data_IF_935377612428
#
_entry.id   IF_935377612428
#
_cell.length_a   1.000
_cell.length_b   1.000
_cell.length_c   1.000
_cell.angle_alpha   90.00
_cell.angle_beta   90.00
_cell.angle_gamma   90.00
#
_symmetry.space_group_name_H-M   'P 1'
#
loop_
_entity.id
_entity.type
_entity.pdbx_description
1 polymer ?
#
# COMPACT_ATOMS: atom_id res chain seq x y z
N UNK A 1 -31.97 7.18 8.06
CA UNK A 1 -31.22 8.05 8.35
C UNK A 1 -29.35 7.35 8.42
N UNK A 2 -29.17 7.97 8.05
CA UNK A 2 -27.22 7.65 8.24
C UNK A 2 -26.97 8.25 9.51
N UNK A 3 -25.77 7.19 10.15
CA UNK A 3 -25.63 7.32 11.30
C UNK A 3 -23.76 8.13 11.42
N UNK A 4 -23.74 7.71 10.09
CA UNK A 4 -21.78 8.62 9.80
C UNK A 4 -21.70 10.42 10.54
N UNK A 5 -23.32 11.24 9.76
CA UNK A 5 -23.22 12.39 10.41
C UNK A 5 -23.03 12.66 11.72
N UNK A 6 -24.05 11.61 12.37
CA UNK A 6 -24.26 11.40 14.06
C UNK A 6 -22.91 11.29 14.35
N UNK A 7 -22.02 10.14 14.26
CA UNK A 7 -20.69 9.37 14.13
C UNK A 7 -19.38 10.61 14.45
N UNK A 8 -19.15 11.48 12.93
CA UNK A 8 -18.46 12.54 12.91
C UNK A 8 -18.69 13.73 13.60
N UNK A 9 -20.22 13.88 13.82
CA UNK A 9 -20.22 14.98 14.62
C UNK A 9 -20.17 14.89 16.37
N UNK A 10 -20.25 13.29 16.79
CA UNK A 10 -19.48 12.89 17.91
C UNK A 10 -17.98 12.94 17.78
N UNK A 11 -17.22 13.01 16.81
CA UNK A 11 -16.46 12.92 17.11
C UNK A 11 -15.28 14.11 17.18
N UNK A 12 -16.31 15.12 17.04
CA UNK A 12 -15.62 16.96 17.44
C UNK A 12 -15.77 17.59 18.72
N UNK A 13 -16.05 16.30 19.43
CA UNK A 13 -16.74 16.51 21.08
C UNK A 13 -15.64 16.93 21.78
N UNK A 14 -15.05 15.39 21.32
CA UNK A 14 -13.37 15.11 22.33
C UNK A 14 -12.80 14.83 21.70
N UNK A 15 -11.38 14.54 21.97
CA UNK A 15 -10.39 13.25 21.49
C UNK A 15 -10.26 12.03 21.80
N UNK A 16 -10.88 11.31 22.51
CA UNK A 16 -11.12 10.40 22.49
C UNK A 16 -12.33 10.23 22.19
N UNK A 17 -13.43 10.55 22.03
CA UNK A 17 -14.94 10.39 20.92
C UNK A 17 -14.08 10.18 19.61
N UNK A 18 -13.19 11.29 19.20
CA UNK A 18 -12.72 10.76 18.01
C UNK A 18 -11.96 9.67 17.79
N UNK A 19 -11.20 9.52 18.30
CA UNK A 19 -10.06 7.93 18.50
C UNK A 19 -11.46 6.89 18.07
N UNK A 20 -12.30 6.80 19.13
CA UNK A 20 -13.67 5.48 19.01
C UNK A 20 -14.13 5.99 17.63
N UNK A 21 -14.54 6.92 17.21
CA UNK A 21 -15.00 7.09 15.88
C UNK A 21 -14.50 6.48 14.91
N UNK A 22 -13.30 7.16 14.74
CA UNK A 22 -12.34 6.82 13.60
C UNK A 22 -11.93 5.32 13.68
N UNK A 23 -12.13 4.61 14.76
CA UNK A 23 -11.60 3.05 15.26
C UNK A 23 -13.52 2.53 14.33
N UNK A 24 -14.60 3.06 14.56
CA UNK A 24 -15.48 2.74 14.20
C UNK A 24 -15.73 2.41 12.32
N UNK A 25 -15.41 3.99 12.08
CA UNK A 25 -15.64 4.08 10.62
C UNK A 25 -14.12 2.92 10.11
N UNK A 26 -13.06 2.66 10.58
CA UNK A 26 -11.70 1.85 9.80
C UNK A 26 -12.95 0.66 9.77
N UNK A 27 -13.61 -0.14 10.91
CA UNK A 27 -13.89 -1.57 11.45
C UNK A 27 -15.63 -1.35 10.09
N UNK A 28 -15.67 -0.61 10.13
CA UNK A 28 -17.01 -0.13 8.69
C UNK A 28 -16.82 -0.64 7.49
N UNK A 29 -15.00 0.31 7.22
CA UNK A 29 -14.46 0.27 5.92
C UNK A 29 -14.71 -0.94 5.56
N UNK A 30 -13.53 -1.67 6.47
CA UNK A 30 -12.80 -3.52 6.34
C UNK A 30 -14.23 -3.71 6.56
N UNK A 31 -15.56 -4.19 7.29
CA UNK A 31 -16.44 -4.88 6.94
C UNK A 31 -17.57 -4.98 5.66
N UNK A 32 -16.98 -3.77 5.00
CA UNK A 32 -17.82 -3.16 3.89
C UNK A 32 -17.15 -4.07 2.62
N UNK A 33 -15.98 -3.68 2.48
CA UNK A 33 -15.11 -3.79 1.34
C UNK A 33 -14.12 -5.30 1.58
N UNK A 34 -14.41 -5.98 2.86
CA UNK A 34 -13.43 -7.13 2.86
C UNK A 34 -14.53 -8.65 3.08
N UNK A 35 -14.99 -8.52 1.59
CA UNK A 35 -16.04 -9.98 1.15
C UNK A 35 -15.78 -11.19 1.72
N UNK A 36 -14.70 -11.43 2.56
CA UNK A 36 -14.21 -12.74 2.56
C UNK A 36 -14.66 -13.34 4.17
N UNK A 37 -15.28 -12.31 5.04
CA UNK A 37 -15.93 -12.25 6.35
C UNK A 37 -17.30 -12.73 6.45
N UNK A 38 -18.12 -12.42 4.87
CA UNK A 38 -19.41 -13.03 5.63
C UNK A 38 -20.60 -12.99 6.10
N UNK A 39 -20.55 -11.81 7.32
CA UNK A 39 -21.07 -12.10 8.28
C UNK A 39 -22.27 -10.69 7.92
N UNK A 40 -21.99 -10.11 7.09
CA UNK A 40 -23.57 -9.38 6.69
C UNK A 40 -23.93 -9.89 5.16
N UNK A 41 -25.64 -9.52 5.06
CA UNK A 41 -25.77 -10.00 4.01
C UNK A 41 -25.81 -9.02 2.77
N UNK A 42 -25.89 -9.08 1.77
CA UNK A 42 -25.47 -8.43 0.19
C UNK A 42 -26.14 -7.27 0.60
N UNK A 43 -27.65 -6.90 0.49
CA UNK A 43 -27.94 -5.99 0.94
C UNK A 43 -27.86 -4.55 2.36
N UNK A 44 -27.41 -5.28 2.96
CA UNK A 44 -26.50 -4.24 3.63
C UNK A 44 -25.24 -3.55 3.46
N UNK A 45 -24.77 -4.84 3.09
CA UNK A 45 -23.40 -4.55 1.96
C UNK A 45 -23.39 -2.98 1.39
N UNK A 46 -24.27 -3.13 0.21
CA UNK A 46 -25.08 -2.61 -0.95
C UNK A 46 -25.57 -1.31 -0.34
N UNK A 47 -26.26 -1.16 1.07
CA UNK A 47 -26.97 0.01 1.62
C UNK A 47 -26.11 0.82 2.39
N UNK A 48 -24.83 0.16 2.79
CA UNK A 48 -23.47 0.61 3.79
C UNK A 48 -22.68 1.52 2.91
N UNK A 49 -22.51 0.50 1.92
CA UNK A 49 -21.24 1.76 0.48
C UNK A 49 -22.25 2.71 -0.17
N UNK A 50 -23.38 2.71 -0.09
CA UNK A 50 -24.26 4.13 -0.53
C UNK A 50 -24.08 5.05 0.44
N UNK A 51 -24.13 4.41 1.94
CA UNK A 51 -24.08 6.04 2.50
C UNK A 51 -22.31 6.26 2.87
N UNK A 52 -21.79 5.33 2.93
CA UNK A 52 -20.31 5.74 2.73
C UNK A 52 -19.67 6.56 1.76
N UNK A 53 -20.35 6.11 0.63
CA UNK A 53 -19.76 6.80 -0.12
C UNK A 53 -20.44 8.26 -0.50
N UNK A 54 -22.00 8.52 0.41
CA UNK A 54 -22.47 9.60 0.04
C UNK A 54 -21.81 10.72 0.91
N UNK A 55 -21.41 10.04 2.67
CA UNK A 55 -20.90 10.84 3.53
C UNK A 55 -19.22 10.95 3.65
N UNK A 56 -18.28 10.49 2.63
CA UNK A 56 -17.32 10.51 2.47
C UNK A 56 -16.46 12.09 2.83
N UNK A 57 -16.96 12.76 2.09
CA UNK A 57 -16.78 14.37 2.30
C UNK A 57 -16.41 14.65 3.94
N UNK A 58 -17.42 14.14 4.41
CA UNK A 58 -17.21 14.63 6.02
C UNK A 58 -16.33 13.78 6.81
N UNK A 59 -16.00 12.37 6.47
CA UNK A 59 -15.14 11.39 7.00
C UNK A 59 -13.81 12.07 6.51
N UNK A 60 -12.92 12.72 5.47
CA UNK A 60 -12.22 13.14 4.81
C UNK A 60 -11.79 14.98 5.32
N UNK A 61 -12.78 15.08 5.86
CA UNK A 61 -13.19 16.47 6.19
C UNK A 61 -12.61 16.61 7.62
N UNK A 62 -13.08 15.37 8.17
CA UNK A 62 -12.51 15.47 10.05
C UNK A 62 -11.10 14.69 9.85
N UNK A 63 -10.60 13.82 8.88
CA UNK A 63 -9.03 13.15 8.86
C UNK A 63 -8.25 14.59 8.71
N UNK A 64 -8.62 15.27 7.64
CA UNK A 64 -7.48 16.34 7.18
C UNK A 64 -7.56 17.14 8.28
N UNK A 65 -8.64 17.75 9.15
CA UNK A 65 -8.97 18.03 10.54
C UNK A 65 -7.55 17.62 11.39
N UNK A 66 -7.61 16.37 11.79
CA UNK A 66 -7.33 15.79 12.59
C UNK A 66 -5.56 16.20 12.37
N UNK A 67 -5.37 15.60 10.92
CA UNK A 67 -4.00 15.69 10.21
C UNK A 67 -3.16 16.86 10.61
N UNK A 68 -3.74 18.22 10.83
CA UNK A 68 -3.63 19.27 10.46
C UNK A 68 -3.47 20.09 11.46
N UNK A 69 -4.40 19.50 12.70
CA UNK A 69 -4.14 20.38 14.08
C UNK A 69 -4.25 19.81 15.11
N UNK A 70 -4.33 18.12 15.15
CA UNK A 70 -3.91 17.52 16.36
C UNK A 70 -2.58 17.11 16.70
N UNK A 71 -1.79 17.34 17.84
CA UNK A 71 -0.86 17.08 18.46
C UNK A 71 -0.27 15.72 19.14
N UNK A 72 -1.41 15.27 19.08
CA UNK A 72 -1.28 13.94 19.62
C UNK A 72 -1.21 12.56 19.11
N UNK A 73 0.07 12.01 19.01
CA UNK A 73 0.56 10.80 18.39
C UNK A 73 -0.48 9.66 17.92
N UNK A 74 -0.98 9.24 19.23
CA UNK A 74 -2.02 8.26 18.82
C UNK A 74 -3.38 8.42 17.87
N UNK A 75 -4.12 9.92 18.05
CA UNK A 75 -4.95 10.28 17.70
C UNK A 75 -4.90 10.33 16.04
N UNK A 76 -3.01 11.01 15.82
CA UNK A 76 -2.68 11.40 14.15
C UNK A 76 -2.92 9.73 14.08
N UNK A 77 -2.26 8.72 14.30
CA UNK A 77 -2.23 7.20 14.28
C UNK A 77 -3.27 7.02 13.59
N UNK A 78 -4.23 6.89 14.25
CA UNK A 78 -5.37 5.94 14.36
C UNK A 78 -6.18 6.54 13.33
N UNK A 79 -5.97 8.13 13.02
CA UNK A 79 -6.51 8.72 11.69
C UNK A 79 -6.01 8.26 10.56
N UNK A 80 -4.53 7.94 10.39
CA UNK A 80 -4.18 7.62 9.17
C UNK A 80 -4.29 5.86 9.25
N UNK A 81 -4.38 5.07 9.99
CA UNK A 81 -4.68 3.82 10.38
C UNK A 81 -6.53 4.22 9.20
N UNK A 82 -7.49 4.48 9.98
CA UNK A 82 -8.66 4.61 9.13
C UNK A 82 -8.73 5.23 7.70
N UNK A 83 -7.55 6.04 7.48
CA UNK A 83 -7.31 6.67 5.94
C UNK A 83 -6.75 5.66 5.14
N UNK A 84 -5.96 4.43 5.82
CA UNK A 84 -5.52 3.42 5.00
C UNK A 84 -6.33 2.45 4.74
N UNK A 85 -7.57 2.46 5.64
CA UNK A 85 -9.18 1.14 5.11
C UNK A 85 -9.79 1.81 4.07
N UNK A 86 -9.51 3.59 3.96
CA UNK A 86 -10.60 3.92 3.01
C UNK A 86 -10.17 3.92 1.67
N UNK A 87 -8.77 4.22 1.64
CA UNK A 87 -7.61 4.47 0.08
C UNK A 87 -8.01 3.26 -0.80
N UNK A 88 -8.08 2.47 -0.66
CA UNK A 88 -8.75 0.83 -1.47
C UNK A 88 -9.68 1.49 -2.58
N UNK A 89 -11.05 2.23 -2.03
CA UNK A 89 -11.92 2.43 -2.77
C UNK A 89 -12.55 3.75 -2.97
N UNK A 90 -11.93 4.79 -1.92
CA UNK A 90 -12.39 6.23 -2.13
C UNK A 90 -12.06 6.95 -3.66
N UNK A 91 -12.95 8.01 -3.73
CA UNK A 91 -12.53 8.76 -5.16
C UNK A 91 -11.57 9.37 -5.30
N UNK A 92 -11.33 9.19 -6.22
CA UNK A 92 -9.65 9.76 -6.67
C UNK A 92 -9.47 11.13 -6.68
N UNK A 93 -10.38 11.75 -6.56
CA UNK A 93 -10.41 13.38 -6.18
C UNK A 93 -9.65 13.29 -4.91
N UNK A 94 -10.58 13.01 -4.01
CA UNK A 94 -10.27 12.92 -2.77
C UNK A 94 -8.36 12.76 -2.22
N UNK A 95 -7.59 11.82 -2.78
CA UNK A 95 -6.79 11.48 -3.23
C UNK A 95 -5.66 12.62 -4.02
N UNK A 96 -6.27 12.92 -5.23
CA UNK A 96 -5.22 13.79 -6.34
C UNK A 96 -5.31 15.20 -5.78
N UNK A 97 -6.58 15.63 -5.53
CA UNK A 97 -7.20 16.70 -5.70
C UNK A 97 -7.24 17.77 -4.60
N UNK A 98 -7.16 17.05 -3.33
CA UNK A 98 -7.21 17.71 -2.07
C UNK A 98 -4.90 17.37 -1.49
N UNK A 99 -4.87 18.27 -0.12
CA UNK A 99 -3.67 18.01 0.30
C UNK A 99 -3.76 16.53 0.90
N UNK A 100 -4.32 15.56 0.82
CA UNK A 100 -3.97 14.17 1.49
C UNK A 100 -2.51 13.75 1.15
N UNK A 101 -1.53 14.13 -0.01
CA UNK A 101 -1.36 13.62 -0.86
C UNK A 101 0.11 13.91 -0.47
N UNK A 102 0.47 15.28 0.00
CA UNK A 102 1.36 15.89 0.52
C UNK A 102 1.18 15.70 1.93
N UNK A 103 0.19 16.18 2.61
CA UNK A 103 0.00 15.60 4.09
C UNK A 103 0.68 14.18 4.44
N UNK A 104 0.85 13.48 3.49
CA UNK A 104 1.29 12.06 3.78
C UNK A 104 2.37 11.90 3.57
N UNK A 105 2.99 12.71 2.81
CA UNK A 105 4.79 12.73 2.64
C UNK A 105 4.98 13.83 3.72
N UNK A 106 4.73 15.16 4.46
CA UNK A 106 5.28 15.59 5.22
C UNK A 106 5.52 15.07 6.77
N UNK A 107 4.15 14.02 6.76
CA UNK A 107 4.22 12.99 7.77
C UNK A 107 5.29 11.86 8.17
N UNK A 108 5.80 11.33 6.66
CA UNK A 108 6.74 10.37 6.63
C UNK A 108 8.15 10.24 7.28
N UNK A 109 8.60 11.18 7.43
CA UNK A 109 9.83 11.44 8.00
C UNK A 109 9.65 11.24 9.49
N UNK A 110 8.44 11.49 10.38
CA UNK A 110 8.41 11.07 11.53
C UNK A 110 8.67 9.42 11.75
N UNK A 111 8.81 8.94 12.48
CA UNK A 111 9.17 7.67 12.84
C UNK A 111 7.62 6.87 13.48
N UNK A 112 7.07 7.22 14.41
CA UNK A 112 5.94 7.12 14.69
C UNK A 112 4.70 7.17 13.78
N UNK A 113 5.09 7.63 13.03
CA UNK A 113 3.61 7.72 11.41
C UNK A 113 4.63 6.99 10.23
N UNK A 114 5.80 6.55 9.82
CA UNK A 114 6.41 6.10 8.69
C UNK A 114 5.83 4.97 8.59
N UNK A 115 5.11 3.89 8.97
CA UNK A 115 5.08 2.88 8.76
C UNK A 115 3.14 3.25 8.46
N UNK A 116 2.21 3.45 8.86
CA UNK A 116 1.41 3.65 8.40
C UNK A 116 1.21 4.71 7.12
N UNK A 117 2.09 5.70 7.41
CA UNK A 117 1.81 6.70 6.11
C UNK A 117 2.28 5.67 4.43
N UNK A 118 3.57 4.76 4.74
CA UNK A 118 4.07 4.42 3.79
C UNK A 118 3.47 2.94 3.56
N UNK A 119 1.90 2.75 4.00
CA UNK A 119 1.34 1.85 3.81
C UNK A 119 -0.02 2.84 2.66
N UNK A 120 0.18 3.50 3.80
CA UNK A 120 -1.00 4.47 2.58
C UNK A 120 -0.22 4.81 1.26
N UNK A 121 0.76 5.10 1.10
CA UNK A 121 1.65 5.43 0.08
C UNK A 121 1.88 4.39 -0.91
N UNK A 122 1.52 3.04 -0.63
CA UNK A 122 1.84 2.13 -1.02
C UNK A 122 0.96 2.04 -1.73
N UNK A 123 -0.41 2.08 -1.16
CA UNK A 123 -2.43 1.77 -1.75
C UNK A 123 -2.25 2.77 -2.64
N UNK A 124 -1.35 4.06 -2.31
CA UNK A 124 -1.80 4.81 -3.43
C UNK A 124 -1.35 4.76 -4.84
N UNK A 125 0.20 4.12 -4.52
CA UNK A 125 1.45 3.45 -5.53
C UNK A 125 0.91 2.39 -6.41
N UNK A 126 -0.23 1.77 -5.83
CA UNK A 126 -0.72 0.61 -6.71
C UNK A 126 -1.64 1.36 -7.51
N UNK A 127 -2.48 2.49 -7.79
CA UNK A 127 -3.50 2.72 -8.56
C UNK A 127 -3.49 3.27 -10.09
N UNK A 128 -4.05 2.28 -10.86
CA UNK A 128 -3.87 2.18 -12.29
C UNK A 128 -4.82 3.05 -12.58
N UNK A 129 -4.57 4.75 -12.84
CA UNK A 129 -5.45 5.88 -13.46
C UNK A 129 -5.01 6.46 -14.70
N UNK A 130 -5.63 7.96 -14.60
CA UNK A 130 -5.98 8.07 -15.94
C UNK A 130 -4.48 9.09 -15.70
N UNK A 131 -3.48 9.21 -17.18
CA UNK A 131 -2.52 9.45 -17.40
C UNK A 131 -2.14 11.56 -16.71
N UNK A 132 -3.41 12.09 -16.79
CA UNK A 132 -3.31 13.38 -16.32
C UNK A 132 -2.68 13.49 -14.57
N UNK A 133 -2.82 11.96 -13.83
CA UNK A 133 -2.25 12.40 -12.57
C UNK A 133 -0.83 11.51 -12.74
N UNK A 134 0.09 11.55 -13.11
CA UNK A 134 0.92 11.10 -13.77
C UNK A 134 2.24 11.86 -12.90
N UNK A 135 2.10 13.28 -13.66
CA UNK A 135 2.44 13.77 -12.40
C UNK A 135 2.71 14.08 -10.73
N UNK A 136 1.89 13.51 -10.43
CA UNK A 136 1.44 13.29 -8.88
C UNK A 136 2.40 11.98 -8.71
N UNK A 137 2.05 10.84 -9.18
CA UNK A 137 3.57 9.50 -8.91
C UNK A 137 4.61 10.19 -9.18
N UNK A 138 5.12 11.01 -10.01
CA UNK A 138 6.43 11.10 -10.06
C UNK A 138 6.57 12.30 -9.16
N UNK A 139 5.95 13.04 -8.92
CA UNK A 139 6.14 14.33 -7.42
C UNK A 139 6.46 13.52 -5.48
N UNK A 140 4.92 12.23 -5.80
CA UNK A 140 5.15 10.96 -4.65
C UNK A 140 6.64 10.41 -4.89
N UNK A 141 6.76 9.76 -5.51
CA UNK A 141 7.74 9.17 -5.78
C UNK A 141 9.49 10.18 -5.03
N UNK A 142 9.45 10.94 -6.42
CA UNK A 142 10.93 11.87 -6.16
C UNK A 142 10.75 12.42 -4.06
N UNK A 143 9.78 12.95 -3.90
CA UNK A 143 9.36 13.37 -2.90
C UNK A 143 10.16 12.35 -1.52
N UNK A 144 9.07 11.29 -1.41
CA UNK A 144 9.38 10.02 -1.08
C UNK A 144 10.88 9.45 -1.09
N UNK A 145 11.37 9.51 -2.19
CA UNK A 145 12.58 9.08 -2.26
C UNK A 145 13.90 10.02 -1.66
N UNK A 146 14.07 11.57 -1.91
CA UNK A 146 14.20 12.17 -1.14
C UNK A 146 14.27 12.44 0.80
N UNK A 147 13.07 11.85 1.14
CA UNK A 147 13.20 11.28 2.88
C UNK A 147 13.60 9.85 2.98
N UNK A 148 13.49 9.29 2.26
CA UNK A 148 14.20 7.77 2.82
C UNK A 148 15.64 7.89 2.47
N UNK A 149 15.86 8.43 1.63
CA UNK A 149 17.56 8.14 1.92
C UNK A 149 18.14 9.13 3.24
N UNK A 150 17.60 10.43 4.01
CA UNK A 150 17.82 10.28 5.24
C UNK A 150 17.54 9.18 6.43
N UNK A 151 15.88 8.43 6.10
CA UNK A 151 15.90 7.72 7.18
C UNK A 151 16.38 6.48 6.59
N UNK A 152 16.90 6.03 5.66
CA UNK A 152 17.68 4.67 5.58
C UNK A 152 18.80 5.00 4.44
N UNK A 153 20.07 5.28 5.03
CA UNK A 153 21.12 5.89 3.76
C UNK A 153 21.70 4.90 2.81
N UNK A 154 21.66 5.01 1.75
CA UNK A 154 22.13 3.81 0.54
C UNK A 154 23.21 3.00 1.31
N UNK A 155 24.38 3.72 1.77
CA UNK A 155 24.96 2.45 2.31
C UNK A 155 24.89 1.63 3.37
N UNK A 156 23.60 1.72 3.91
CA UNK A 156 23.06 0.89 5.07
C UNK A 156 22.60 -0.28 4.39
N UNK A 157 23.48 -1.68 5.26
CA UNK A 157 22.96 -3.02 5.19
C UNK A 157 21.59 -3.21 5.48
N UNK A 158 20.76 -3.29 4.79
CA UNK A 158 19.45 -3.54 5.02
C UNK A 158 19.47 -5.00 5.65
N UNK A 159 19.91 -6.02 5.42
CA UNK A 159 19.42 -7.51 5.90
C UNK A 159 20.24 -7.30 7.22
N UNK A 160 21.27 -6.97 7.90
CA UNK A 160 21.63 -6.61 9.12
C UNK A 160 21.34 -6.20 9.52
N UNK A 161 20.36 -4.72 9.18
CA UNK A 161 19.67 -3.48 9.95
C UNK A 161 18.20 -4.12 10.20
N UNK A 162 17.53 -5.30 9.09
CA UNK A 162 16.77 -6.33 9.66
C UNK A 162 16.80 -6.86 11.00
N UNK A 163 18.00 -7.60 10.74
CA UNK A 163 17.92 -8.96 11.32
C UNK A 163 18.31 -8.64 12.92
N UNK A 164 18.88 -6.96 13.46
CA UNK A 164 18.58 -6.54 15.08
C UNK A 164 17.98 -5.56 14.42
N UNK A 165 17.60 -5.25 13.66
CA UNK A 165 16.03 -4.35 14.19
C UNK A 165 15.02 -4.28 15.20
N UNK A 166 14.59 -3.71 15.39
CA UNK A 166 12.94 -3.65 16.49
C UNK A 166 11.79 -4.19 15.11
N UNK A 167 10.70 -4.11 16.20
CA UNK A 167 9.58 -4.91 15.16
C UNK A 167 9.25 -3.79 14.31
N UNK A 168 9.01 -2.44 14.76
CA UNK A 168 9.07 -0.84 13.81
C UNK A 168 10.11 -0.82 12.92
N UNK A 169 11.42 -1.45 13.13
CA UNK A 169 12.22 -1.01 12.19
C UNK A 169 11.91 -2.56 10.64
N UNK A 170 11.72 -3.35 11.35
CA UNK A 170 11.46 -4.90 10.13
C UNK A 170 9.87 -4.60 9.47
N UNK A 171 8.88 -3.57 10.31
CA UNK A 171 7.89 -3.67 9.65
C UNK A 171 8.54 -2.48 9.25
N UNK A 172 9.34 -1.61 8.65
CA UNK A 172 9.52 -0.47 8.11
C UNK A 172 10.23 -1.00 6.69
N UNK A 173 10.80 -1.86 6.81
CA UNK A 173 11.69 -2.73 5.70
C UNK A 173 10.31 -3.40 4.86
N UNK A 174 9.68 -3.96 5.55
CA UNK A 174 8.59 -5.02 4.91
C UNK A 174 7.20 -4.10 4.01
N UNK A 175 7.12 -2.92 5.05
CA UNK A 175 6.14 -1.88 3.71
C UNK A 175 7.21 -0.88 2.68
N UNK A 176 8.52 -1.10 2.81
CA UNK A 176 9.11 -0.54 1.74
C UNK A 176 9.69 -1.06 0.44
N UNK A 177 9.28 -2.96 0.85
CA UNK A 177 9.09 -3.87 -0.12
C UNK A 177 7.99 -3.75 -0.81
N UNK A 178 6.58 -3.89 0.21
CA UNK A 178 5.24 -3.59 -0.54
C UNK A 178 5.11 -2.19 -1.44
N UNK A 179 6.03 -1.29 -1.02
CA UNK A 179 5.89 0.33 -1.67
C UNK A 179 6.72 -0.03 -3.04
N UNK A 180 7.90 -0.51 -3.24
CA UNK A 180 8.61 -0.40 -4.25
C UNK A 180 7.78 -1.64 -5.46
N UNK A 181 7.53 -2.50 -4.56
CA UNK A 181 6.41 -3.77 -5.40
C UNK A 181 5.36 -3.42 -6.54
N UNK A 182 4.73 -2.55 -5.45
CA UNK A 182 3.67 -1.99 -5.98
C UNK A 182 3.40 -0.84 -7.01
N UNK A 183 4.47 -0.38 -6.52
CA UNK A 183 4.99 1.12 -7.29
C UNK A 183 5.51 0.80 -8.41
N UNK A 184 6.35 0.11 -8.68
CA UNK A 184 7.05 -0.08 -10.09
C UNK A 184 6.47 -1.23 -10.79
N UNK A 185 5.63 -2.01 -10.31
CA UNK A 185 4.61 -2.84 -11.43
C UNK A 185 3.46 -1.77 -11.60
N UNK A 186 3.27 -0.47 -11.55
CA UNK A 186 2.14 0.17 -11.91
C UNK A 186 2.79 1.24 -12.87
N UNK A 187 4.19 1.75 -12.30
CA UNK A 187 4.67 3.10 -12.79
C UNK A 187 6.21 3.19 -13.39
N UNK A 188 6.94 1.79 -13.13
CA UNK A 188 8.08 1.24 -13.55
C UNK A 188 8.20 2.51 -15.22
N UNK A 189 7.61 2.39 -15.94
CA UNK A 189 7.60 2.93 -17.04
C UNK A 189 7.63 4.75 -17.14
N UNK A 190 6.84 4.93 -16.22
CA UNK A 190 6.81 6.40 -16.26
C UNK A 190 8.10 6.96 -16.04
N UNK A 191 8.64 6.38 -14.72
CA UNK A 191 10.11 6.59 -14.41
C UNK A 191 10.54 6.41 -15.38
N UNK A 192 10.84 5.58 -16.08
CA UNK A 192 11.76 5.39 -17.40
C UNK A 192 11.55 6.52 -18.11
N UNK A 193 10.55 6.76 -18.45
CA UNK A 193 10.08 7.97 -19.55
C UNK A 193 9.63 9.40 -19.40
N UNK A 194 10.38 9.11 -17.77
CA UNK A 194 10.67 10.44 -17.56
C UNK A 194 11.75 11.45 -17.25
N UNK A 195 12.15 12.30 -17.69
CA UNK A 195 13.83 12.98 -17.94
C UNK A 195 14.20 13.30 -16.21
N UNK A 196 15.52 13.10 -15.78
CA UNK A 196 16.17 13.16 -14.64
C UNK A 196 15.94 12.29 -13.64
N UNK A 197 14.79 11.44 -13.78
CA UNK A 197 14.46 10.43 -12.97
C UNK A 197 15.24 8.80 -12.95
N UNK A 198 16.10 9.12 -13.78
CA UNK A 198 16.55 7.87 -13.94
C UNK A 198 17.51 7.63 -12.49
N UNK A 199 18.02 8.42 -12.17
CA UNK A 199 18.76 8.27 -10.92
C UNK A 199 18.15 7.68 -9.44
N UNK A 200 16.87 8.49 -9.65
CA UNK A 200 15.96 8.13 -8.58
C UNK A 200 15.22 6.85 -9.00
N UNK A 201 14.90 5.97 -10.10
CA UNK A 201 14.13 4.86 -10.36
C UNK A 201 15.87 3.94 -10.24
N UNK A 202 17.41 3.93 -10.56
CA UNK A 202 18.40 3.39 -10.33
C UNK A 202 18.17 3.01 -8.69
N UNK A 203 18.13 3.57 -8.08
CA UNK A 203 18.28 4.24 -6.31
C UNK A 203 17.49 3.25 -6.24
N UNK A 204 15.84 3.60 -6.07
CA UNK A 204 14.97 2.69 -5.91
C UNK A 204 14.81 1.17 -6.05
N UNK A 205 15.53 0.62 -7.46
CA UNK A 205 15.64 -0.46 -7.89
C UNK A 205 16.92 -1.49 -6.57
N UNK A 206 18.04 -0.39 -6.66
CA UNK A 206 18.63 -0.82 -5.36
C UNK A 206 18.57 -0.91 -3.95
N UNK A 207 17.35 -0.41 -3.76
CA UNK A 207 16.93 -0.44 -2.08
C UNK A 207 15.70 -1.88 -2.06
N UNK A 208 15.12 -2.35 -3.42
CA UNK A 208 14.44 -3.45 -3.49
C UNK A 208 15.58 -4.60 -3.37
N UNK A 209 16.51 -4.28 -4.63
CA UNK A 209 17.40 -5.26 -4.52
C UNK A 209 18.24 -5.93 -3.14
N UNK A 210 18.18 -4.95 -2.28
CA UNK A 210 18.88 -4.66 -1.56
C UNK A 210 18.06 -5.79 0.15
N UNK A 211 16.66 -5.33 -0.06
CA UNK A 211 15.48 -5.44 0.82
C UNK A 211 15.39 -6.97 0.15
N UNK A 212 15.68 -7.74 -1.12
CA UNK A 212 15.54 -9.05 -1.55
C UNK A 212 16.32 -9.70 -0.68
N UNK A 213 17.67 -9.09 -0.10
CA UNK A 213 18.47 -10.04 0.86
C UNK A 213 17.86 -10.28 2.29
N UNK A 214 17.28 -9.98 2.80
CA UNK A 214 16.57 -10.14 4.23
C UNK A 214 16.54 -11.53 3.78
N UNK A 215 16.74 -11.89 5.00
CA UNK A 215 16.57 -13.64 5.21
C UNK A 215 14.99 -13.72 6.12
N UNK A 216 14.28 -13.31 5.40
CA UNK A 216 12.94 -13.63 5.96
C UNK A 216 11.88 -13.56 4.55
N UNK A 217 10.85 -15.06 4.59
CA UNK A 217 10.67 -15.60 3.45
C UNK A 217 9.72 -14.53 2.84
N UNK A 218 8.20 -13.70 3.79
CA UNK A 218 7.71 -13.00 3.28
C UNK A 218 8.23 -11.61 3.17
N UNK A 219 8.94 -10.61 3.47
CA UNK A 219 9.74 -10.03 2.36
C UNK A 219 10.14 -10.43 1.12
N UNK A 220 10.71 -11.87 1.17
CA UNK A 220 11.37 -12.26 -0.22
C UNK A 220 10.36 -12.30 -1.09
N UNK A 221 9.23 -13.25 -0.65
CA UNK A 221 8.07 -13.07 -2.12
C UNK A 221 7.38 -11.97 -2.26
N UNK A 222 7.21 -10.50 -1.56
CA UNK A 222 6.83 -9.69 -1.69
C UNK A 222 8.06 -9.43 -3.37
N UNK A 223 8.57 -8.93 -2.45
CA UNK A 223 9.98 -8.05 -3.90
C UNK A 223 10.22 -9.68 -4.65
N UNK A 224 10.29 -10.70 -4.77
CA UNK A 224 10.21 -11.50 -6.26
C UNK A 224 8.61 -11.43 -6.22
N UNK A 225 7.51 -10.86 -6.11
CA UNK A 225 6.28 -10.54 -7.37
C UNK A 225 6.78 -9.54 -8.49
N UNK A 226 7.60 -8.70 -7.76
CA UNK A 226 7.89 -7.75 -9.18
C UNK A 226 9.16 -7.75 -9.71
N UNK A 227 10.15 -8.94 -8.95
CA UNK A 227 11.53 -9.37 -10.29
C UNK A 227 10.66 -10.41 -11.12
N UNK A 228 9.48 -11.09 -10.68
CA UNK A 228 8.65 -12.02 -12.34
C UNK A 228 8.32 -11.23 -13.05
N UNK A 229 7.63 -9.97 -12.02
CA UNK A 229 7.18 -9.42 -13.68
C UNK A 229 8.04 -8.73 -14.60
N UNK A 230 9.01 -7.92 -14.29
CA UNK A 230 9.86 -7.61 -14.85
C UNK A 230 10.76 -8.34 -15.38
N UNK A 231 11.00 -9.60 -15.52
CA UNK A 231 11.58 -10.54 -16.48
C UNK A 231 10.80 -11.08 -17.35
N UNK A 232 9.25 -11.40 -17.16
CA UNK A 232 8.65 -11.08 -18.13
C UNK A 232 8.16 -10.33 -19.34
N UNK A 233 8.67 -8.87 -18.78
CA UNK A 233 7.95 -7.89 -19.63
C UNK A 233 9.72 -7.84 -20.52
N UNK A 234 10.38 -7.88 -19.90
CA UNK A 234 11.78 -8.12 -20.42
C UNK A 234 11.78 -8.71 -21.64
N UNK A 235 11.09 -10.47 -21.31
CA UNK A 235 11.40 -11.37 -22.29
C UNK A 235 10.44 -11.28 -23.07
N UNK A 236 8.93 -10.91 -22.75
CA UNK A 236 8.15 -10.08 -23.87
C UNK A 236 8.44 -9.20 -25.21
N UNK A 237 9.01 -8.48 -24.13
CA UNK A 237 10.09 -7.00 -25.26
C UNK A 237 11.27 -7.96 -25.92
N UNK A 238 12.06 -8.93 -25.22
CA UNK A 238 12.87 -9.22 -26.47
C UNK A 238 12.19 -10.32 -27.72
N UNK A 239 11.24 -11.04 -27.38
CA UNK A 239 10.21 -11.55 -28.20
C UNK A 239 9.58 -10.84 -29.16
N UNK A 240 9.04 -9.54 -28.94
CA UNK A 240 8.61 -8.98 -29.57
C UNK A 240 9.55 -8.11 -31.22
N UNK A 241 10.88 -8.30 -30.97
CA UNK A 241 11.50 -7.31 -31.57
C UNK A 241 11.57 -8.59 -32.74
N UNK A 242 12.51 -7.45 -34.39
CA UNK A 242 12.29 -8.19 -35.84
C UNK A 242 13.14 -9.57 -35.69
N UNK A 243 13.56 -10.17 -34.97
CA UNK A 243 14.26 -10.83 -35.41
C UNK A 243 14.62 -12.53 -34.16
N UNK A 244 13.58 -12.55 -33.29
CA UNK A 244 12.77 -12.99 -32.19
C UNK A 244 12.25 -14.60 -33.31
N UNK A 245 13.12 -15.44 -33.14
CA UNK A 245 13.28 -16.44 -33.88
C UNK A 245 12.29 -17.49 -32.70
N UNK A 246 10.99 -17.95 -33.14
CA UNK A 246 10.55 -18.67 -32.20
C UNK A 246 11.50 -20.44 -32.03
N UNK A 247 12.12 -20.36 -31.38
CA UNK A 247 13.09 -22.10 -30.93
C UNK A 247 12.41 -22.45 -29.36
N UNK A 248 11.61 -22.74 -29.20
CA UNK A 248 10.67 -23.64 -28.33
C UNK A 248 11.50 -23.86 -26.85
N UNK A 249 11.30 -22.82 -26.25
CA UNK A 249 11.28 -23.36 -24.82
C UNK A 249 9.92 -24.29 -24.01
N UNK A 250 9.90 -25.02 -23.43
CA UNK A 250 8.81 -25.90 -22.83
C UNK A 250 7.79 -25.16 -22.02
N UNK A 251 6.44 -24.52 -22.33
CA UNK A 251 5.19 -23.94 -21.50
C UNK A 251 6.30 -24.04 -20.24
N UNK A 252 5.47 -22.35 -19.63
CA UNK A 252 5.18 -21.78 -18.70
C UNK A 252 4.89 -22.85 -17.28
N UNK A 253 5.90 -23.02 -16.87
CA UNK A 253 5.51 -24.24 -15.62
C UNK A 253 4.10 -23.16 -14.50
N UNK A 254 3.15 -23.59 -14.29
CA UNK A 254 2.19 -23.26 -13.52
C UNK A 254 2.39 -23.76 -12.23
N UNK A 255 3.57 -22.39 -11.12
CA UNK A 255 3.39 -22.61 -10.30
C UNK A 255 2.66 -22.66 -9.61
N UNK A 256 1.25 -22.92 -9.54
CA UNK A 256 0.24 -23.11 -8.33
C UNK A 256 0.76 -23.82 -7.13
N UNK A 257 0.79 -23.19 -6.49
CA UNK A 257 0.90 -23.28 -4.77
C UNK A 257 0.08 -24.57 -4.62
N UNK A 258 0.01 -25.57 -4.61
CA UNK A 258 -1.26 -26.80 -4.13
C UNK A 258 -1.12 -26.60 -2.72
N UNK A 259 -2.64 -26.21 -2.52
CA UNK A 259 -3.24 -25.98 -1.18
C UNK A 259 -2.67 -27.57 -0.98
N UNK A 260 -2.19 -28.04 0.35
CA UNK A 260 -1.86 -29.32 1.13
C UNK A 260 -2.94 -29.64 2.11
N UNK A 261 -4.06 -30.05 1.31
CA UNK A 261 -5.31 -31.12 2.26
C UNK A 261 -4.91 -32.02 2.46
N UNK A 262 -4.86 -31.64 4.08
CA UNK A 262 -4.34 -33.53 4.78
C UNK A 262 -5.41 -34.49 4.17
N UNK A 263 -4.73 -35.78 3.97
CA UNK A 263 -5.63 -36.58 3.92
C UNK A 263 -5.43 -37.46 4.66
N UNK A 264 -6.89 -37.69 5.81
CA UNK A 264 -7.01 -38.14 6.96
C UNK A 264 -7.11 -39.88 6.68
N UNK A 265 -5.93 -40.54 7.22
CA UNK A 265 -6.20 -42.19 6.83
C UNK A 265 -6.90 -42.75 7.78
N UNK A 266 -8.24 -43.15 7.51
CA UNK A 266 -9.14 -44.18 7.92
C UNK A 266 -8.41 -45.39 7.59
N UNK A 267 -8.40 -46.20 9.06
CA UNK A 267 -7.89 -47.44 9.23
C UNK A 267 -9.24 -48.44 9.40
N UNK A 268 -9.42 -48.80 8.00
CA UNK A 268 -10.54 -49.74 9.13
C UNK A 268 -10.29 -51.26 9.19
N UNK A 269 -10.09 -51.98 10.05
CA UNK A 269 -9.90 -53.07 10.83
C UNK A 269 -11.18 -53.78 10.84
N UNK A 270 -11.35 -54.99 10.34
CA UNK A 270 -11.95 -56.18 10.19
C UNK A 270 -11.64 -57.26 9.36
#
# INVERSE_FOLDING_TARGET
>A
PSFIPDLVGAAKMSESLCENCLSILKLLSEEVFDFSRGEMTQDKIKSLKTSLNSEFAMIHELCEFVLTNSQKPDLIKQTLVTLHAFLTWIPLGYIFESPLLETLLNLFPNPQYRNVVLQCLAEIGSLHVDPQYNPKFVAMYTELMTHLARALPENTNIPEAYANGSDEEQAFVQNLAIFFTQFFKAHVKLLETTPDLQANLENGLEYLLNISYVDEPEVFKVCLDYWHSLVCDLFQADAGGPGGAADGFPNAVDFTFGSVAGQGTNGSSG
#
